data_IF_527938147374
#
_entry.id   IF_527938147374
#
_cell.length_a   1.000
_cell.length_b   1.000
_cell.length_c   1.000
_cell.angle_alpha   90.00
_cell.angle_beta   90.00
_cell.angle_gamma   90.00
#
_symmetry.space_group_name_H-M   'P 1'
#
loop_
_entity.id
_entity.type
_entity.pdbx_description
1 polymer ?
#
# COMPACT_ATOMS: atom_id res chain seq x y z
N UNK A 1 26.06 -3.71 5.00
CA UNK A 1 24.83 -4.12 4.40
C UNK A 1 23.45 -4.02 5.20
N UNK A 2 22.09 -3.51 4.35
CA UNK A 2 20.88 -2.86 4.70
C UNK A 2 20.19 -4.27 5.61
N UNK A 3 20.79 -5.56 5.55
CA UNK A 3 20.14 -6.90 6.38
C UNK A 3 20.98 -6.71 7.65
N UNK A 4 22.09 -6.34 8.09
CA UNK A 4 22.97 -6.58 9.15
C UNK A 4 21.85 -7.48 10.27
N UNK A 5 22.28 -7.85 11.46
CA UNK A 5 21.77 -8.43 12.07
C UNK A 5 21.35 -7.50 13.67
N UNK A 6 22.12 -6.54 13.48
CA UNK A 6 22.28 -5.85 14.59
C UNK A 6 21.84 -4.12 14.54
N UNK A 7 20.64 -3.62 15.40
CA UNK A 7 19.76 -2.72 15.50
C UNK A 7 20.55 -1.64 15.63
N UNK A 8 20.87 -0.56 14.12
CA UNK A 8 21.97 0.52 14.24
C UNK A 8 21.18 1.60 15.40
N UNK A 9 20.54 2.14 16.34
CA UNK A 9 20.18 3.31 16.67
C UNK A 9 20.28 4.68 16.77
N UNK A 10 21.89 4.63 16.02
CA UNK A 10 21.97 6.06 15.91
C UNK A 10 22.48 6.05 13.84
N UNK A 11 21.83 7.21 13.47
CA UNK A 11 21.65 8.11 12.34
C UNK A 11 22.51 8.49 12.07
N UNK A 12 23.74 8.98 13.09
CA UNK A 12 24.90 9.58 12.54
C UNK A 12 26.03 8.49 13.14
N UNK A 13 27.31 8.67 12.32
CA UNK A 13 26.84 8.97 10.80
C UNK A 13 26.59 8.06 9.93
N UNK A 14 25.71 8.76 9.09
CA UNK A 14 24.71 8.20 8.04
C UNK A 14 25.95 6.89 7.19
N UNK A 15 25.21 5.91 7.43
CA UNK A 15 25.94 4.52 6.50
C UNK A 15 25.31 4.91 4.99
N UNK A 16 24.15 5.25 4.97
CA UNK A 16 23.43 5.05 3.48
C UNK A 16 22.77 6.71 3.41
N UNK A 17 23.44 7.71 3.17
CA UNK A 17 22.91 9.19 2.87
C UNK A 17 21.51 9.12 1.76
N UNK A 18 21.88 8.43 0.73
CA UNK A 18 20.78 8.31 -0.16
C UNK A 18 19.30 7.90 0.25
N UNK A 19 19.35 6.89 1.26
CA UNK A 19 18.09 6.61 1.81
C UNK A 19 17.15 7.56 2.73
N UNK A 20 18.24 8.82 3.39
CA UNK A 20 17.92 9.78 4.26
C UNK A 20 17.23 10.81 2.80
N UNK A 21 18.01 11.32 1.89
CA UNK A 21 17.79 11.69 0.92
C UNK A 21 16.43 11.36 0.20
N UNK A 22 15.69 9.94 -0.16
CA UNK A 22 14.68 9.68 -0.54
C UNK A 22 13.74 9.61 0.96
N UNK A 23 13.50 9.68 1.81
CA UNK A 23 12.60 10.37 2.72
C UNK A 23 12.77 11.70 2.53
N UNK A 24 13.70 12.19 2.46
CA UNK A 24 13.58 13.89 2.70
C UNK A 24 13.19 14.33 1.32
N UNK A 25 12.97 13.58 0.24
CA UNK A 25 11.93 13.95 -1.09
C UNK A 25 10.73 13.45 -0.86
N UNK A 26 10.48 12.37 0.13
CA UNK A 26 9.15 12.10 -0.20
C UNK A 26 8.53 12.63 0.83
N UNK A 27 9.13 13.26 1.78
CA UNK A 27 8.17 14.53 2.34
C UNK A 27 7.61 15.85 1.85
N UNK A 28 8.25 16.25 0.95
CA UNK A 28 7.66 17.45 -0.16
C UNK A 28 6.83 16.47 -0.84
N UNK A 29 6.02 15.15 -0.76
CA UNK A 29 5.10 14.87 -1.66
C UNK A 29 3.74 14.72 -0.26
N UNK A 30 4.31 15.16 0.58
CA UNK A 30 2.69 14.74 1.34
C UNK A 30 1.61 15.91 0.73
N UNK A 31 0.33 15.40 0.97
CA UNK A 31 -0.98 15.71 0.54
C UNK A 31 -1.93 14.82 1.41
N UNK A 32 -3.14 15.55 1.81
CA UNK A 32 -4.46 14.86 3.05
C UNK A 32 -5.47 14.29 1.56
N UNK A 33 -6.34 13.74 2.33
CA UNK A 33 -7.65 13.77 1.68
C UNK A 33 -8.56 14.64 1.53
N UNK A 34 -8.63 15.86 2.64
CA UNK A 34 -8.91 16.93 2.32
C UNK A 34 -9.00 17.79 1.32
N UNK A 35 -7.85 17.83 0.60
CA UNK A 35 -7.09 18.53 -0.58
C UNK A 35 -7.94 17.47 -2.11
N UNK A 36 -9.26 16.60 -1.65
CA UNK A 36 -9.58 16.11 -2.90
C UNK A 36 -11.02 16.69 -2.55
N UNK A 37 -11.57 17.02 -4.15
CA UNK A 37 -12.60 17.57 -3.93
C UNK A 37 -13.39 16.62 -5.13
N UNK A 38 -14.62 16.26 -4.57
CA UNK A 38 -15.21 15.25 -5.60
C UNK A 38 -17.00 15.62 -6.52
N UNK A 39 -17.00 16.81 -6.14
CA UNK A 39 -18.10 17.06 -6.39
C UNK A 39 -18.27 17.22 -8.00
N UNK A 40 -17.32 17.50 -8.80
CA UNK A 40 -17.89 17.08 -10.07
C UNK A 40 -17.72 15.98 -10.48
N UNK A 41 -17.10 15.00 -9.71
CA UNK A 41 -17.02 13.48 -10.21
C UNK A 41 -18.67 12.68 -10.07
N UNK A 42 -19.11 13.44 -9.30
CA UNK A 42 -20.86 12.75 -9.04
C UNK A 42 -21.93 13.01 -10.44
N UNK A 43 -22.14 13.96 -10.89
CA UNK A 43 -22.73 14.44 -11.83
C UNK A 43 -21.74 14.00 -13.27
N UNK A 44 -20.81 13.71 -13.33
CA UNK A 44 -19.81 12.67 -14.61
C UNK A 44 -20.51 11.12 -14.04
N UNK A 45 -19.94 10.65 -12.74
CA UNK A 45 -20.63 9.18 -13.03
C UNK A 45 -21.66 8.91 -13.04
N UNK A 46 -22.79 9.89 -12.74
CA UNK A 46 -24.25 9.35 -13.15
C UNK A 46 -24.93 9.55 -14.24
N UNK A 47 -24.36 10.63 -14.65
CA UNK A 47 -25.08 11.34 -16.09
C UNK A 47 -24.16 11.20 -17.40
N UNK A 48 -22.91 11.05 -17.86
CA UNK A 48 -22.00 11.15 -18.90
C UNK A 48 -21.57 10.06 -18.99
N UNK A 49 -20.91 8.88 -18.06
CA UNK A 49 -20.53 7.69 -18.29
C UNK A 49 -21.35 6.68 -18.95
N UNK A 50 -21.30 5.47 -19.76
CA UNK A 50 -21.41 4.16 -20.50
C UNK A 50 -21.59 3.64 -19.11
N UNK A 51 -22.58 2.62 -19.65
CA UNK A 51 -22.57 1.62 -18.10
C UNK A 51 -21.10 0.67 -18.18
N UNK A 52 -20.04 0.54 -19.44
CA UNK A 52 -18.94 0.07 -19.71
C UNK A 52 -17.78 0.55 -19.03
N UNK A 53 -17.89 2.44 -19.04
CA UNK A 53 -17.11 2.64 -18.40
C UNK A 53 -17.19 3.10 -16.69
N UNK A 54 -18.77 3.22 -16.40
CA UNK A 54 -19.14 3.04 -15.13
C UNK A 54 -18.50 1.55 -14.37
N UNK A 55 -19.14 0.42 -15.43
CA UNK A 55 -18.28 -0.94 -15.21
C UNK A 55 -16.85 -1.15 -14.68
N UNK A 56 -15.89 -0.21 -15.54
CA UNK A 56 -14.81 -0.47 -15.00
C UNK A 56 -14.12 0.07 -14.00
N UNK A 57 -14.65 1.61 -13.96
CA UNK A 57 -14.62 2.39 -12.72
C UNK A 57 -14.45 1.43 -11.06
N UNK A 58 -15.91 1.41 -10.95
CA UNK A 58 -16.58 0.71 -9.98
C UNK A 58 -15.84 -0.80 -9.74
N UNK A 59 -15.27 -1.33 -11.07
CA UNK A 59 -13.94 -2.34 -10.82
C UNK A 59 -12.80 -1.85 -9.77
N UNK A 60 -12.26 -0.79 -10.57
CA UNK A 60 -10.91 -0.54 -10.60
C UNK A 60 -10.78 0.15 -8.44
N UNK A 61 -12.27 0.59 -8.44
CA UNK A 61 -12.43 1.23 -7.06
C UNK A 61 -11.93 0.15 -6.09
N UNK A 62 -12.96 -1.19 -6.21
CA UNK A 62 -13.08 -2.09 -5.27
C UNK A 62 -11.90 -2.93 -5.54
N UNK A 63 -11.00 -2.97 -6.55
CA UNK A 63 -9.53 -3.51 -6.06
C UNK A 63 -8.90 -2.94 -5.65
N UNK A 64 -8.78 -1.53 -5.53
CA UNK A 64 -7.68 -0.66 -5.08
C UNK A 64 -7.86 -0.60 -3.62
N UNK A 65 -8.90 -0.14 -2.87
CA UNK A 65 -9.36 0.32 -1.54
C UNK A 65 -9.05 -1.37 -0.81
N UNK A 66 -8.82 -2.48 -1.31
CA UNK A 66 -8.62 -3.59 -0.89
C UNK A 66 -6.39 -3.78 -1.13
N UNK A 67 -6.35 -3.67 -2.04
CA UNK A 67 -5.10 -3.74 -2.60
C UNK A 67 -3.65 -2.98 -1.77
N UNK A 68 -4.19 -1.57 -1.59
CA UNK A 68 -2.96 -0.99 -0.86
C UNK A 68 -3.25 -0.91 0.19
N UNK A 69 -4.30 -1.86 1.62
CA UNK A 69 -3.81 -2.49 2.42
C UNK A 69 -2.99 -3.93 2.68
N UNK A 70 -2.98 -4.19 1.75
CA UNK A 70 -2.15 -5.77 1.33
C UNK A 70 -0.15 -4.97 1.19
N UNK A 71 -0.17 -3.98 0.61
CA UNK A 71 1.39 -3.29 0.69
C UNK A 71 1.67 -3.00 1.83
N UNK A 72 0.48 -2.30 2.37
CA UNK A 72 1.03 -1.82 3.80
C UNK A 72 1.18 -2.73 4.88
N UNK A 73 0.35 -4.03 4.72
CA UNK A 73 0.88 -5.44 5.64
C UNK A 73 2.28 -5.52 5.63
N UNK A 74 2.91 -6.14 3.99
CA UNK A 74 3.85 -6.17 3.59
C UNK A 74 5.24 -5.49 4.22
N UNK A 75 4.61 -4.08 3.93
CA UNK A 75 5.89 -3.27 4.18
C UNK A 75 6.40 -3.31 6.51
N UNK A 76 5.09 -3.40 6.95
CA UNK A 76 5.29 -3.98 8.39
C UNK A 76 5.75 -5.20 8.63
N UNK A 77 4.70 -5.67 8.76
CA UNK A 77 5.56 -7.39 8.91
C UNK A 77 6.45 -8.19 8.17
N UNK A 78 6.98 -7.88 6.71
CA UNK A 78 7.96 -8.47 6.70
C UNK A 78 9.24 -7.07 6.15
N UNK A 79 9.25 -5.98 5.02
CA UNK A 79 10.42 -5.32 5.05
C UNK A 79 10.52 -4.80 6.12
N UNK A 80 9.67 -4.08 7.01
CA UNK A 80 10.47 -3.28 8.43
C UNK A 80 11.31 -3.99 9.29
N UNK A 81 10.64 -5.18 9.63
CA UNK A 81 11.22 -6.49 10.42
C UNK A 81 12.84 -6.73 10.02
N UNK A 82 12.68 -6.61 8.63
CA UNK A 82 14.36 -7.29 8.19
C UNK A 82 15.77 -6.04 7.94
N UNK A 83 14.74 -4.92 7.57
CA UNK A 83 15.99 -3.77 7.06
C UNK A 83 16.43 -3.69 8.78
N UNK A 84 17.74 -3.36 9.09
CA UNK A 84 18.34 -2.62 10.22
C UNK A 84 18.98 -1.23 9.30
N UNK A 85 18.94 -1.09 8.62
CA UNK A 85 19.26 0.46 8.24
C UNK A 85 18.32 1.89 8.86
N UNK A 86 18.58 2.50 9.62
CA UNK A 86 17.84 3.60 10.74
C UNK A 86 17.51 4.02 9.42
N UNK A 87 18.71 4.97 8.33
CA UNK A 87 17.65 5.96 6.93
C UNK A 87 16.76 5.35 6.35
N UNK A 88 16.33 3.93 6.07
CA UNK A 88 16.41 3.49 5.08
C UNK A 88 14.70 3.19 5.98
N UNK A 89 14.53 2.90 7.52
CA UNK A 89 13.25 2.66 8.07
C UNK A 89 12.27 3.84 8.44
N UNK A 90 13.73 5.08 7.93
CA UNK A 90 12.75 6.93 8.15
C UNK A 90 11.43 6.76 6.90
N UNK A 91 12.37 6.14 5.73
CA UNK A 91 11.60 5.77 4.10
C UNK A 91 10.60 5.08 4.34
N UNK A 92 10.87 3.88 4.54
CA UNK A 92 9.65 3.25 5.24
C UNK A 92 8.60 3.72 5.63
N UNK A 93 8.79 4.55 6.95
CA UNK A 93 8.05 4.85 8.18
C UNK A 93 7.14 5.94 7.09
N UNK A 94 7.60 6.65 5.83
CA UNK A 94 6.72 7.69 5.38
C UNK A 94 5.98 7.02 4.33
N UNK A 95 6.41 5.99 3.92
CA UNK A 95 6.04 5.02 2.85
C UNK A 95 4.62 4.52 3.11
N UNK A 96 4.93 4.07 4.62
CA UNK A 96 3.67 3.43 5.48
C UNK A 96 2.54 4.40 5.16
N UNK A 97 3.05 5.95 5.90
CA UNK A 97 1.72 6.98 5.50
C UNK A 97 1.41 7.03 4.75
N UNK A 98 2.28 6.90 3.45
CA UNK A 98 1.40 7.28 2.23
C UNK A 98 0.93 6.34 2.27
N UNK A 99 0.58 4.86 2.01
CA UNK A 99 0.06 3.75 1.78
C UNK A 99 -1.75 4.20 2.73
N UNK A 100 -1.44 4.81 3.98
CA UNK A 100 -2.62 5.10 5.20
C UNK A 100 -3.34 5.55 4.28
N UNK A 101 -2.89 7.21 3.85
CA UNK A 101 -3.72 8.04 2.84
C UNK A 101 -4.19 7.48 1.74
N UNK A 102 -3.58 6.56 1.18
CA UNK A 102 -4.51 5.86 0.00
C UNK A 102 -5.45 5.08 0.31
N UNK A 103 -5.49 4.04 1.08
CA UNK A 103 -6.19 3.40 1.79
C UNK A 103 -7.39 4.19 2.23
N UNK A 104 -7.05 5.31 3.18
CA UNK A 104 -7.90 6.31 2.86
C UNK A 104 -8.69 7.08 2.28
N UNK A 105 -8.21 7.49 1.11
CA UNK A 105 -8.55 7.98 -0.42
C UNK A 105 -9.19 7.03 -1.28
N UNK A 106 -9.16 5.76 -1.45
CA UNK A 106 -9.95 4.72 -1.80
C UNK A 106 -11.14 4.15 -0.91
N UNK A 107 -10.99 4.63 0.24
CA UNK A 107 -12.59 4.74 1.11
C UNK A 107 -13.85 5.50 1.00
N UNK A 108 -12.93 6.78 0.60
CA UNK A 108 -14.14 7.73 0.08
C UNK A 108 -14.12 7.73 -1.23
N UNK A 109 -12.79 7.05 -1.96
CA UNK A 109 -13.57 6.94 -3.65
C UNK A 109 -14.89 6.00 -3.76
N UNK A 110 -15.17 4.55 -2.70
CA UNK A 110 -16.01 3.56 -2.49
C UNK A 110 -17.18 4.04 -2.05
N UNK A 111 -17.50 4.92 -1.28
CA UNK A 111 -18.62 5.92 -0.75
C UNK A 111 -19.08 7.08 -1.38
N UNK A 112 -18.20 7.74 -2.52
CA UNK A 112 -18.67 9.10 -2.97
C UNK A 112 -18.86 7.67 -4.38
N UNK A 113 -18.25 7.26 -5.07
CA UNK A 113 -19.00 6.40 -6.56
C UNK A 113 -19.64 5.34 -6.31
N UNK A 114 -19.90 4.48 -5.30
CA UNK A 114 -20.50 3.37 -5.18
C UNK A 114 -22.09 3.66 -3.95
N UNK A 115 -22.99 4.83 -4.23
CA UNK A 115 -23.66 4.76 -3.36
C UNK A 115 -24.69 3.81 -2.92
N UNK A 116 -24.80 2.74 -3.53
CA UNK A 116 -25.59 1.63 -3.30
C UNK A 116 -24.60 0.96 -2.04
N UNK A 117 -25.41 0.37 -0.89
CA UNK A 117 -24.64 -0.12 0.35
C UNK A 117 -24.26 -1.54 -0.03
N UNK A 118 -25.10 -1.76 -1.34
CA UNK A 118 -24.80 -3.55 -1.54
C UNK A 118 -24.14 -3.55 -2.55
N UNK A 119 -23.61 -2.28 -3.68
CA UNK A 119 -22.20 -2.42 -4.69
C UNK A 119 -21.27 -2.12 -3.34
N UNK A 120 -21.84 -1.63 -2.44
CA UNK A 120 -20.27 -0.95 -1.58
C UNK A 120 -19.76 -2.42 -0.88
N UNK A 121 -20.57 -3.36 -0.16
CA UNK A 121 -20.47 -4.36 0.36
C UNK A 121 -19.50 -5.41 -0.63
N UNK A 122 -19.55 -5.72 -1.67
CA UNK A 122 -19.32 -6.17 -3.48
C UNK A 122 -18.03 -5.61 -3.52
N UNK A 123 -18.38 -4.48 -3.38
CA UNK A 123 -16.56 -4.21 -4.00
C UNK A 123 -15.47 -4.55 -2.50
N UNK A 124 -15.18 -4.33 -1.48
CA UNK A 124 -14.83 -4.69 -0.37
C UNK A 124 -14.97 -6.33 -0.24
N UNK A 125 -15.60 -6.77 -0.67
CA UNK A 125 -15.60 -8.79 -1.28
C UNK A 125 -14.93 -8.78 -2.36
N UNK A 126 -14.28 -7.89 -2.87
CA UNK A 126 -13.79 -8.33 -4.57
C UNK A 126 -12.66 -8.84 -4.68
N UNK A 127 -11.90 -8.43 -3.61
CA UNK A 127 -10.39 -9.67 -3.63
C UNK A 127 -10.90 -11.08 -3.53
N UNK A 128 -11.73 -11.64 -3.11
CA UNK A 128 -12.56 -12.95 -2.82
C UNK A 128 -13.57 -13.34 -4.02
N UNK A 129 -14.19 -12.29 -4.44
CA UNK A 129 -15.51 -12.72 -5.53
C UNK A 129 -14.94 -13.21 -6.87
N UNK A 130 -14.37 -11.82 -7.43
CA UNK A 130 -13.69 -11.86 -8.81
C UNK A 130 -12.07 -12.58 -9.03
N UNK A 131 -12.52 -13.87 -9.69
CA UNK A 131 -11.24 -14.51 -9.89
C UNK A 131 -9.85 -13.87 -10.27
N UNK A 132 -10.02 -12.86 -11.26
CA UNK A 132 -8.75 -12.30 -11.53
C UNK A 132 -7.85 -11.69 -10.26
N UNK A 133 -9.20 -10.86 -9.20
CA UNK A 133 -8.43 -9.85 -8.70
C UNK A 133 -7.73 -10.78 -7.19
N UNK A 134 -8.34 -11.98 -7.32
CA UNK A 134 -8.11 -13.46 -6.07
C UNK A 134 -6.46 -13.76 -7.01
N UNK A 135 -6.73 -14.25 -8.05
CA UNK A 135 -5.21 -14.34 -8.21
C UNK A 135 -4.07 -13.45 -7.69
N UNK A 136 -4.46 -12.21 -8.60
CA UNK A 136 -3.24 -10.90 -7.60
C UNK A 136 -3.03 -11.04 -6.49
N UNK A 137 -4.04 -11.00 -5.28
CA UNK A 137 -3.88 -11.21 -4.33
C UNK A 137 -3.17 -12.58 -3.81
N UNK A 138 -3.34 -13.97 -4.34
CA UNK A 138 -3.03 -14.81 -4.17
C UNK A 138 -1.29 -15.11 -4.23
N UNK A 139 -0.71 -14.58 -5.70
CA UNK A 139 0.43 -13.87 -5.79
C UNK A 139 0.58 -13.13 -4.83
N UNK A 140 0.74 -11.82 -4.32
CA UNK A 140 1.20 -11.00 -3.03
C UNK A 140 1.64 -12.35 -2.00
N UNK A 141 0.14 -12.89 -1.72
CA UNK A 141 0.54 -13.55 0.00
C UNK A 141 1.50 -14.85 -0.35
N UNK A 142 1.75 -15.75 -1.40
CA UNK A 142 2.75 -16.53 -1.72
C UNK A 142 4.16 -16.03 -1.08
N UNK A 143 4.59 -14.51 -1.50
CA UNK A 143 5.65 -13.95 -1.52
C UNK A 143 5.41 -13.61 0.21
N UNK A 144 4.53 -12.61 0.29
CA UNK A 144 4.22 -12.09 1.87
C UNK A 144 4.63 -13.49 2.33
N UNK A 145 3.89 -14.53 2.27
CA UNK A 145 4.09 -16.18 3.39
C UNK A 145 5.22 -16.45 3.39
N UNK A 146 6.12 -16.68 2.16
CA UNK A 146 7.32 -16.93 2.13
C UNK A 146 8.71 -16.65 2.86
N UNK A 147 8.50 -14.89 2.95
CA UNK A 147 9.02 -14.40 4.37
C UNK A 147 8.77 -14.21 5.60
N UNK A 148 7.61 -14.92 6.45
CA UNK A 148 6.74 -14.67 6.92
C UNK A 148 7.52 -15.83 8.41
N UNK A 149 8.20 -16.71 8.25
CA UNK A 149 8.81 -17.64 9.06
C UNK A 149 9.93 -17.02 9.39
N UNK A 150 10.70 -16.07 8.44
CA UNK A 150 12.10 -15.79 8.66
C UNK A 150 11.82 -14.53 10.47
N UNK A 151 11.99 -14.62 11.24
CA UNK A 151 12.24 -14.03 12.26
C UNK A 151 13.72 -12.99 11.84
N UNK A 152 14.39 -13.70 12.24
CA UNK A 152 16.05 -12.71 11.90
C UNK A 152 17.02 -13.54 10.58
N UNK A 153 17.61 -12.62 10.33
CA UNK A 153 18.89 -12.55 9.40
C UNK A 153 20.28 -12.71 9.21
N UNK A 154 20.47 -14.17 10.45
CA UNK A 154 21.44 -14.48 10.93
C UNK A 154 22.57 -14.92 10.15
N UNK A 155 22.14 -15.89 8.98
CA UNK A 155 22.76 -16.60 8.26
C UNK A 155 22.59 -16.12 6.76
N UNK A 156 24.03 -16.59 5.79
CA UNK A 156 23.97 -15.91 4.98
C UNK A 156 22.77 -16.69 4.02
N UNK A 157 22.48 -17.99 3.93
CA UNK A 157 21.15 -18.25 3.45
C UNK A 157 20.11 -17.78 3.46
N UNK A 158 20.03 -16.99 4.58
CA UNK A 158 18.94 -16.37 5.26
C UNK A 158 18.28 -15.57 4.43
N UNK A 159 19.53 -14.83 4.16
CA UNK A 159 19.91 -13.87 3.44
C UNK A 159 19.55 -13.87 1.89
N UNK A 160 18.91 -14.87 1.53
CA UNK A 160 19.35 -14.76 0.26
C UNK A 160 18.00 -15.61 -0.49
N UNK A 161 17.01 -15.95 0.62
CA UNK A 161 15.71 -16.27 0.31
C UNK A 161 14.88 -14.78 0.50
#
# INVERSE_FOLDING_TARGET
>A
MILNTELNLTLRPMQYPQFFKLYKDSIKNIWTTDELDFSIDYEHLRDKLSPKEAHLIKRLVAFFATADNLVAHNLVLNFYKHINSPEYRMFLGKQLFDEMLHVETYLLLVDNYLPDPVERSEAFDAYRSIPSVKLKADFCFKYMDSINELDKLDTDQKKKQ
#
